data_IF_730426022912
#
_entry.id   IF_730426022912
#
_cell.length_a   1.000
_cell.length_b   1.000
_cell.length_c   1.000
_cell.angle_alpha   90.00
_cell.angle_beta   90.00
_cell.angle_gamma   90.00
#
_symmetry.space_group_name_H-M   'P 1'
#
loop_
_entity.id
_entity.type
_entity.pdbx_description
1 polymer ?
#
# COMPACT_ATOMS: atom_id res chain seq x y z
N UNK A 1 7.22 -1.72 -17.92
CA UNK A 1 6.22 -1.86 -17.35
C UNK A 1 6.11 -3.41 -16.70
N UNK A 2 5.03 -3.37 -15.56
CA UNK A 2 4.78 -4.27 -14.67
C UNK A 2 3.92 -5.21 -15.95
N UNK A 3 4.29 -6.77 -16.41
CA UNK A 3 3.38 -7.69 -16.54
C UNK A 3 2.02 -7.49 -16.33
N UNK A 4 1.20 -7.72 -17.57
CA UNK A 4 -0.42 -7.79 -17.30
C UNK A 4 -1.16 -6.01 -17.46
N UNK A 5 -0.19 -4.72 -17.15
CA UNK A 5 -0.36 -3.70 -17.12
C UNK A 5 -1.20 -3.18 -18.30
N UNK A 6 -1.11 -3.87 -19.43
CA UNK A 6 -1.77 -3.62 -20.93
C UNK A 6 -3.16 -4.24 -21.03
N UNK A 7 -3.11 -5.11 -20.26
CA UNK A 7 -4.80 -6.11 -19.96
C UNK A 7 -5.41 -5.56 -19.15
N UNK A 8 -5.16 -5.19 -17.99
CA UNK A 8 -5.88 -4.49 -17.18
C UNK A 8 -6.40 -2.88 -17.40
N UNK A 9 -5.43 -1.98 -18.14
CA UNK A 9 -5.58 -0.79 -18.88
C UNK A 9 -6.64 -1.11 -19.67
N UNK A 10 -6.80 -2.14 -20.72
CA UNK A 10 -7.81 -2.31 -21.54
C UNK A 10 -9.11 -2.58 -21.37
N UNK A 11 -9.22 -3.70 -19.96
CA UNK A 11 -9.85 -3.69 -19.20
C UNK A 11 -11.22 -2.69 -18.45
N UNK A 12 -9.81 -1.92 -18.40
CA UNK A 12 -10.65 -0.76 -17.12
C UNK A 12 -11.33 0.45 -18.35
N UNK A 13 -10.58 0.39 -19.39
CA UNK A 13 -11.46 1.38 -20.23
C UNK A 13 -12.55 0.65 -21.08
N UNK A 14 -12.42 -0.56 -21.21
CA UNK A 14 -13.64 -1.23 -21.19
C UNK A 14 -15.20 -1.24 -20.83
N UNK A 15 -14.69 -1.18 -19.11
CA UNK A 15 -15.98 -0.71 -18.35
C UNK A 15 -16.45 0.68 -18.11
N UNK A 16 -15.13 1.82 -18.13
CA UNK A 16 -15.61 3.58 -18.47
C UNK A 16 -16.28 3.54 -19.39
N UNK A 17 -16.15 2.91 -20.72
CA UNK A 17 -16.98 3.35 -22.23
C UNK A 17 -18.05 2.16 -22.02
N UNK A 18 -18.56 0.94 -21.51
CA UNK A 18 -19.75 0.33 -21.45
C UNK A 18 -20.57 0.56 -20.54
N UNK A 19 -20.04 0.51 -19.21
CA UNK A 19 -21.16 0.20 -18.06
C UNK A 19 -21.24 2.37 -17.67
N UNK A 20 -20.17 3.13 -18.11
CA UNK A 20 -20.27 4.03 -17.75
C UNK A 20 -20.66 4.46 -16.11
N UNK A 21 -19.88 3.34 -14.61
CA UNK A 21 -20.45 3.94 -13.58
C UNK A 21 -20.52 4.96 -13.14
N UNK A 22 -21.43 5.78 -12.70
CA UNK A 22 -21.52 7.27 -11.90
C UNK A 22 -21.01 7.45 -10.92
N UNK A 23 -20.59 6.17 -9.72
CA UNK A 23 -20.14 5.86 -8.52
C UNK A 23 -18.49 5.72 -8.46
N UNK A 24 -17.98 5.80 -9.91
CA UNK A 24 -16.60 5.54 -9.82
C UNK A 24 -15.74 6.91 -10.47
N UNK A 25 -14.99 7.04 -9.73
CA UNK A 25 -13.83 8.22 -10.13
C UNK A 25 -12.62 7.47 -10.11
N UNK A 26 -12.04 7.87 -11.99
CA UNK A 26 -11.28 7.27 -12.59
C UNK A 26 -9.99 8.38 -12.49
N UNK A 27 -9.07 8.33 -11.82
CA UNK A 27 -7.88 9.12 -11.28
C UNK A 27 -6.19 8.41 -12.17
N UNK A 28 -5.79 9.25 -12.73
CA UNK A 28 -4.32 8.14 -13.17
C UNK A 28 -3.24 8.66 -12.03
N UNK A 29 -3.18 9.92 -11.64
CA UNK A 29 -2.05 10.11 -10.31
C UNK A 29 -2.90 11.14 -9.51
N UNK A 30 -2.37 11.55 -8.42
CA UNK A 30 -2.30 12.45 -7.58
C UNK A 30 -1.16 13.08 -7.11
N UNK A 31 -0.85 14.13 -6.25
CA UNK A 31 0.11 14.46 -5.72
C UNK A 31 0.58 13.83 -4.67
N UNK A 32 1.32 13.30 -4.05
CA UNK A 32 2.17 12.75 -2.81
C UNK A 32 0.78 13.39 -1.63
N UNK A 33 0.88 14.48 -1.48
CA UNK A 33 -0.10 15.40 -0.25
C UNK A 33 -2.07 14.43 -0.49
N UNK A 34 -2.12 14.83 -1.71
CA UNK A 34 -3.70 14.48 -2.11
C UNK A 34 -3.92 13.03 -1.75
N UNK A 35 -3.15 12.16 -2.25
CA UNK A 35 -2.72 10.97 -2.19
C UNK A 35 -2.75 10.61 -0.75
N UNK A 36 -2.07 10.87 0.24
CA UNK A 36 -2.36 10.49 1.53
C UNK A 36 -3.52 11.51 2.26
N UNK A 37 -4.23 12.46 1.99
CA UNK A 37 -5.46 12.84 2.14
C UNK A 37 -6.79 12.08 1.65
N UNK A 38 -6.82 11.41 0.68
CA UNK A 38 -7.26 10.53 0.04
C UNK A 38 -7.73 9.12 0.54
N UNK A 39 -6.26 8.73 0.70
CA UNK A 39 -6.19 7.30 1.65
C UNK A 39 -6.55 7.37 2.86
N UNK A 40 -6.15 8.65 3.89
CA UNK A 40 -6.79 9.04 5.06
C UNK A 40 -8.59 8.83 5.09
N UNK A 41 -9.02 9.57 4.12
CA UNK A 41 -10.33 9.52 4.30
C UNK A 41 -11.17 8.54 3.32
N UNK A 42 -10.46 7.19 3.28
CA UNK A 42 -10.92 6.16 3.04
C UNK A 42 -11.10 5.16 3.39
N UNK A 43 -12.53 4.47 3.70
CA UNK A 43 -13.13 3.35 4.11
C UNK A 43 -12.08 1.85 4.10
N UNK A 44 -11.36 1.97 2.96
CA UNK A 44 -10.98 0.33 2.49
C UNK A 44 -9.95 0.68 1.65
N UNK A 45 -8.98 0.55 1.83
CA UNK A 45 -8.08 0.23 0.55
C UNK A 45 -8.14 -1.00 -0.20
N UNK A 46 -8.01 -1.05 -1.42
CA UNK A 46 -8.58 -2.71 -2.18
C UNK A 46 -7.48 -2.31 -3.13
N UNK A 47 -6.48 -3.23 -3.80
CA UNK A 47 -5.51 -3.72 -4.60
C UNK A 47 -4.19 -4.69 -3.92
N UNK A 48 -3.46 -4.27 -4.77
CA UNK A 48 -2.22 -4.94 -4.27
C UNK A 48 -0.62 -3.26 -4.52
N UNK A 49 -1.40 -2.25 -3.75
CA UNK A 49 -0.51 -1.56 -3.51
C UNK A 49 0.64 -2.03 -2.63
N UNK A 50 1.70 -1.55 -2.40
CA UNK A 50 2.67 -1.15 -1.20
C UNK A 50 1.88 -0.29 -0.11
N UNK A 51 0.96 0.87 -0.48
CA UNK A 51 0.28 1.61 0.41
C UNK A 51 -0.28 1.41 1.16
N UNK A 52 -0.91 0.11 0.44
CA UNK A 52 -1.97 -0.64 2.21
C UNK A 52 -1.21 -0.70 2.89
N UNK A 53 -0.05 -1.25 2.55
CA UNK A 53 0.93 -1.86 3.40
C UNK A 53 1.64 -0.86 4.88
N UNK A 54 2.31 -0.10 3.89
CA UNK A 54 3.06 1.09 4.18
C UNK A 54 2.30 2.06 5.70
N UNK A 55 1.95 2.72 4.35
CA UNK A 55 0.96 4.36 4.98
C UNK A 55 -0.31 3.71 5.35
N UNK A 56 -1.24 2.93 4.62
CA UNK A 56 -1.97 1.84 5.51
C UNK A 56 -2.22 2.10 6.90
N UNK A 57 -0.84 0.84 7.05
CA UNK A 57 -0.43 0.45 8.52
C UNK A 57 -0.27 1.92 9.62
N UNK A 58 0.58 2.81 8.98
CA UNK A 58 0.79 3.97 9.82
C UNK A 58 -0.07 4.52 10.01
N UNK A 59 -1.39 5.09 8.88
CA UNK A 59 -2.45 6.01 9.11
C UNK A 59 -4.33 4.91 10.21
N UNK A 60 -3.48 3.31 10.20
CA UNK A 60 -4.82 2.66 10.67
C UNK A 60 -5.68 2.27 9.65
N UNK A 61 -5.25 2.55 8.14
CA UNK A 61 -6.61 2.30 6.89
C UNK A 61 -6.97 0.95 6.81
N UNK A 62 -8.18 0.40 6.99
CA UNK A 62 -8.17 -1.14 6.65
C UNK A 62 -7.81 -0.99 5.02
N UNK A 63 -7.70 -2.80 4.96
CA UNK A 63 -6.92 -2.73 3.26
C UNK A 63 -7.14 -4.51 3.03
N UNK A 64 -7.57 -4.99 1.98
CA UNK A 64 -7.68 -5.55 0.98
C UNK A 64 -6.40 -5.96 0.34
N UNK A 65 -5.42 -6.85 0.36
CA UNK A 65 -4.39 -7.25 -0.40
C UNK A 65 -4.88 -8.08 -1.29
N UNK A 66 -4.78 -7.90 -2.78
CA UNK A 66 -5.40 -9.23 -4.01
C UNK A 66 -3.84 -9.52 -4.38
N UNK A 67 -3.89 -10.99 -4.49
CA UNK A 67 -2.90 -11.42 -4.77
C UNK A 67 -1.53 -11.66 -4.20
N UNK A 68 -0.94 -12.12 -5.20
CA UNK A 68 1.11 -12.67 -4.74
C UNK A 68 1.67 -11.33 -4.79
N UNK A 69 1.53 -9.99 -5.02
CA UNK A 69 2.95 -9.10 -5.17
C UNK A 69 3.48 -8.95 -3.86
N UNK A 70 2.58 -9.15 -2.62
CA UNK A 70 2.93 -8.25 -1.65
C UNK A 70 3.39 -9.71 -0.55
N UNK A 71 3.43 -11.00 -1.11
CA UNK A 71 4.12 -11.52 -0.16
C UNK A 71 5.26 -11.57 0.48
N UNK A 72 5.42 -12.35 1.86
CA UNK A 72 6.58 -12.39 2.10
C UNK A 72 7.00 -10.88 2.85
N UNK A 73 5.76 -9.86 2.42
CA UNK A 73 6.48 -8.44 3.06
C UNK A 73 5.26 -8.73 4.62
N UNK A 74 6.78 -7.73 5.43
CA UNK A 74 5.82 -7.46 6.39
C UNK A 74 4.78 -7.07 6.34
N UNK A 75 3.79 -7.11 7.23
CA UNK A 75 2.83 -6.26 7.41
C UNK A 75 1.91 -6.35 8.39
N UNK A 76 0.87 -4.85 8.90
CA UNK A 76 0.26 -4.34 9.86
C UNK A 76 -1.37 -5.21 10.09
N UNK A 77 -2.15 -5.35 10.69
CA UNK A 77 -3.02 -6.18 11.29
C UNK A 77 -4.49 -5.05 10.33
N UNK A 78 -3.95 -4.41 9.77
CA UNK A 78 -4.78 -3.42 9.30
C UNK A 78 -4.84 -4.09 7.46
N UNK A 79 -4.32 -5.35 7.22
CA UNK A 79 -4.36 -6.16 6.24
C UNK A 79 -5.05 -7.36 5.92
N UNK A 80 -5.77 -7.56 5.00
CA UNK A 80 -6.55 -8.66 4.96
C UNK A 80 -6.16 -9.37 3.54
N UNK A 81 -5.19 -10.75 3.20
CA UNK A 81 -4.98 -11.16 2.23
C UNK A 81 -5.56 -11.47 1.46
N UNK A 82 -5.81 -11.69 -0.18
CA UNK A 82 -6.80 -12.57 -0.68
C UNK A 82 -6.31 -13.06 -1.71
N UNK A 83 -6.63 -14.36 -2.03
CA UNK A 83 -6.63 -14.66 -3.84
C UNK A 83 -7.27 -13.94 -4.53
N UNK A 84 -7.33 -14.31 -6.27
CA UNK A 84 -8.05 -13.89 -7.02
C UNK A 84 -9.32 -14.15 -7.03
N UNK A 85 -9.87 -14.46 -6.10
CA UNK A 85 -11.76 -14.79 -6.31
C UNK A 85 -12.35 -13.29 -5.86
N UNK A 86 -13.49 -13.28 -6.40
CA UNK A 86 -14.20 -12.10 -6.46
C UNK A 86 -15.18 -12.11 -4.88
N UNK A 87 -15.40 -13.21 -5.17
CA UNK A 87 -16.59 -13.45 -3.19
C UNK A 87 -15.72 -13.51 -2.41
N UNK A 88 -14.48 -13.62 -2.17
CA UNK A 88 -13.32 -13.56 -0.99
C UNK A 88 -13.09 -12.34 -1.02
N UNK A 89 -12.93 -11.67 -1.73
CA UNK A 89 -12.35 -10.55 -1.85
C UNK A 89 -13.69 -8.77 -1.44
N UNK A 90 -14.84 -9.58 -2.13
CA UNK A 90 -16.30 -8.81 -1.78
C UNK A 90 -16.58 -8.77 0.23
N UNK A 91 -16.53 -9.95 0.52
CA UNK A 91 -16.39 -10.68 1.67
C UNK A 91 -15.13 -9.68 2.47
N UNK A 92 -14.41 -9.85 2.28
CA UNK A 92 -13.03 -9.09 2.94
C UNK A 92 -13.31 -7.44 2.76
N UNK A 93 -13.82 -7.26 1.96
CA UNK A 93 -13.56 -5.35 1.84
C UNK A 93 -14.73 -4.67 2.65
N UNK A 94 -16.35 -5.97 2.91
CA UNK A 94 -17.26 -5.91 4.27
C UNK A 94 -16.63 -5.80 5.42
N UNK A 95 -15.90 -7.16 5.73
CA UNK A 95 -15.53 -6.76 6.93
C UNK A 95 -14.32 -5.69 7.21
N UNK A 96 -13.53 -5.42 6.69
CA UNK A 96 -12.72 -4.10 6.69
C UNK A 96 -13.57 -3.07 6.90
N UNK A 97 -14.39 -2.71 6.25
CA UNK A 97 -15.68 -1.51 5.83
C UNK A 97 -15.77 -1.26 7.65
N UNK A 98 -16.54 -2.69 7.51
CA UNK A 98 -17.30 -2.78 9.18
C UNK A 98 -16.09 -2.54 10.38
N UNK A 99 -15.09 -3.00 10.20
CA UNK A 99 -13.95 -2.95 11.35
C UNK A 99 -13.92 -1.37 11.29
N UNK A 100 -13.96 -0.15 10.53
CA UNK A 100 -13.60 0.90 10.54
C UNK A 100 -12.06 0.73 11.13
N UNK A 101 -11.39 1.15 11.43
CA UNK A 101 -9.98 2.26 11.46
C UNK A 101 -9.58 1.08 12.95
N UNK A 102 -7.91 0.91 12.62
CA UNK A 102 -6.77 0.08 13.06
C UNK A 102 -6.06 0.97 14.06
N UNK A 103 -5.82 0.23 15.28
CA UNK A 103 -4.50 1.24 15.70
C UNK A 103 -3.49 1.99 14.47
N UNK A 104 -2.53 2.78 14.76
CA UNK A 104 -1.83 3.34 14.18
C UNK A 104 -0.79 2.10 14.67
N UNK A 105 -0.17 1.66 13.28
CA UNK A 105 1.23 0.65 13.60
C UNK A 105 2.41 1.12 12.62
N UNK A 106 3.74 1.13 13.28
CA UNK A 106 5.08 1.81 13.67
C UNK A 106 6.33 0.99 12.64
N UNK A 107 5.42 -0.33 12.32
CA UNK A 107 6.67 -1.69 11.96
C UNK A 107 6.93 -1.03 10.99
N UNK A 108 6.95 0.29 9.75
CA UNK A 108 7.56 0.66 8.88
C UNK A 108 8.35 2.24 9.54
N UNK A 109 8.07 2.26 10.76
CA UNK A 109 9.07 3.50 11.30
C UNK A 109 8.23 4.40 11.88
N UNK A 110 9.22 5.34 12.58
CA UNK A 110 8.23 6.42 14.08
C UNK A 110 8.42 8.08 12.94
N UNK A 111 8.90 7.97 11.68
CA UNK A 111 9.49 9.14 11.13
C UNK A 111 11.06 9.89 11.70
N UNK A 112 11.70 8.72 12.43
CA UNK A 112 12.74 9.62 12.98
C UNK A 112 14.06 8.93 12.37
N UNK A 113 14.11 8.41 11.24
CA UNK A 113 15.10 7.51 10.71
C UNK A 113 16.17 8.39 10.55
N UNK A 114 16.30 9.23 9.69
CA UNK A 114 17.11 10.81 9.77
C UNK A 114 17.93 10.91 11.14
N UNK A 115 17.51 11.00 12.15
CA UNK A 115 17.90 11.09 13.13
C UNK A 115 18.53 9.98 14.00
N UNK A 116 18.19 8.97 13.72
CA UNK A 116 18.81 7.92 14.50
C UNK A 116 20.24 7.58 13.75
N UNK A 117 20.24 7.97 11.91
CA UNK A 117 21.02 7.59 11.16
C UNK A 117 21.87 8.73 11.43
N UNK A 118 21.97 10.04 11.77
CA UNK A 118 22.72 11.06 11.94
C UNK A 118 23.49 10.82 12.97
N UNK A 119 23.01 10.39 14.12
CA UNK A 119 23.61 10.06 15.72
C UNK A 119 24.32 8.66 15.12
N UNK A 120 24.01 7.83 14.69
CA UNK A 120 24.81 6.31 14.18
C UNK A 120 26.31 7.09 13.61
N UNK A 121 25.88 7.54 12.30
CA UNK A 121 27.19 7.91 11.80
C UNK A 121 28.18 9.05 12.60
N UNK A 122 27.55 9.68 13.39
CA UNK A 122 28.29 10.81 13.79
C UNK A 122 29.07 10.09 15.23
N UNK A 123 28.69 8.77 15.53
CA UNK A 123 29.52 8.29 16.80
C UNK A 123 30.48 7.09 15.71
N UNK A 124 30.37 6.79 14.43
CA UNK A 124 30.91 5.53 13.62
C UNK A 124 32.25 6.57 13.44
N UNK A 125 33.74 5.49 13.96
CA UNK A 125 34.79 5.62 12.99
C UNK A 125 34.63 4.50 11.71
N UNK A 126 34.54 5.77 10.53
CA UNK A 126 34.44 5.07 9.23
C UNK A 126 36.30 4.72 8.71
N UNK A 127 36.16 3.11 8.47
CA UNK A 127 37.31 2.87 7.68
C UNK A 127 37.23 3.21 6.06
N UNK A 128 37.94 3.76 5.89
CA UNK A 128 37.55 4.90 4.29
C UNK A 128 38.49 3.53 3.60
N UNK A 129 38.86 2.55 3.86
CA UNK A 129 40.07 1.64 2.74
C UNK A 129 38.52 0.60 2.86
N UNK A 130 38.20 0.16 1.43
CA UNK A 130 37.26 -0.59 1.18
C UNK A 130 37.63 -1.92 0.35
N UNK A 131 38.30 -2.85 1.37
CA UNK A 131 38.87 -4.15 0.69
C UNK A 131 37.21 -4.90 0.16
N UNK A 132 37.76 -5.50 -1.21
CA UNK A 132 37.02 -6.34 -1.97
C UNK A 132 37.24 -7.53 -1.22
N UNK A 133 36.43 -8.19 -0.89
CA UNK A 133 36.44 -9.98 -0.69
C UNK A 133 35.75 -10.93 -1.79
N UNK A 134 36.96 -11.20 -2.48
CA UNK A 134 36.29 -12.54 -3.68
C UNK A 134 36.22 -13.55 -3.00
#
# INVERSE_FOLDING_TARGET
MDAGSDIFSKEIRKIRETKKPKNIRWQKNYSPEDYLKLIYNSSCLVGNSSSAIREGAYLGIPAVNIGTRQNKREQGKNVINTKYNSSEIYKSILRQIHKKRYPQNKIFGDGKAGKKISNILSKIKLDIIKTLNY
#
